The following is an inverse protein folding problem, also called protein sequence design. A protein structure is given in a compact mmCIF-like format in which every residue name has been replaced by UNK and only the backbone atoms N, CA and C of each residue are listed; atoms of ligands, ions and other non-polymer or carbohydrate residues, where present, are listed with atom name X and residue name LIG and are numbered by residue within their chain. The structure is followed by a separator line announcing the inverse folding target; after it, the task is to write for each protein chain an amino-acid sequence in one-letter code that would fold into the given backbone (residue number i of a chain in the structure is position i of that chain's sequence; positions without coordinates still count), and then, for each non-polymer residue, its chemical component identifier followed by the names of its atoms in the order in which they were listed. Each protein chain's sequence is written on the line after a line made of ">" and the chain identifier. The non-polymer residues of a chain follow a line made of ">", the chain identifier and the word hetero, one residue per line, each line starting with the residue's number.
data_IF_960196100911
#
_entry.id   IF_960196100911
#
_cell.length_a   1.000
_cell.length_b   1.000
_cell.length_c   1.000
_cell.angle_alpha   90.00
_cell.angle_beta   90.00
_cell.angle_gamma   90.00
#
_symmetry.space_group_name_H-M   'P 1'
#
loop_
_entity.id
_entity.type
_entity.pdbx_description
1 polymer ?
#
# COMPACT_ATOMS: atom_id res chain seq x y z
N UNK A 1 14.03 -10.21 -0.41
CA UNK A 1 12.92 -9.66 0.43
C UNK A 1 13.21 -8.19 0.75
N UNK A 2 12.18 -7.37 0.75
CA UNK A 2 12.38 -5.92 1.05
C UNK A 2 11.15 -5.39 1.79
N UNK A 3 11.24 -4.19 2.31
CA UNK A 3 10.08 -3.60 3.05
C UNK A 3 9.44 -2.50 2.20
N UNK A 4 8.57 -2.87 1.29
CA UNK A 4 7.90 -1.85 0.43
C UNK A 4 6.71 -1.27 1.19
N UNK A 5 6.43 0.00 1.01
CA UNK A 5 5.28 0.63 1.73
C UNK A 5 4.42 1.44 0.75
N UNK A 6 3.14 1.20 0.77
CA UNK A 6 2.22 1.95 -0.14
C UNK A 6 1.65 3.15 0.62
N UNK A 7 1.59 4.30 -0.01
CA UNK A 7 1.05 5.51 0.68
C UNK A 7 0.17 6.32 -0.27
N UNK A 8 -0.70 7.12 0.28
CA UNK A 8 -1.60 7.97 -0.55
C UNK A 8 -2.02 9.17 0.30
N UNK A 9 -1.90 10.37 -0.22
CA UNK A 9 -2.27 11.57 0.58
C UNK A 9 -3.77 11.87 0.47
N UNK A 10 -4.34 12.36 1.54
CA UNK A 10 -5.79 12.70 1.53
C UNK A 10 -5.96 14.19 1.84
N UNK A 11 -5.17 14.70 2.76
CA UNK A 11 -5.26 16.14 3.12
C UNK A 11 -4.42 16.97 2.14
N UNK A 12 -4.53 18.27 2.20
CA UNK A 12 -3.74 19.14 1.27
C UNK A 12 -2.72 19.96 2.08
N UNK A 13 -1.92 19.31 2.87
CA UNK A 13 -0.89 20.04 3.68
C UNK A 13 0.45 19.33 3.55
N UNK A 14 0.49 18.07 3.90
CA UNK A 14 1.76 17.30 3.81
C UNK A 14 1.47 15.84 4.16
N UNK A 15 0.36 15.33 3.70
CA UNK A 15 -0.02 13.91 4.00
C UNK A 15 1.07 12.96 3.50
N UNK A 16 1.72 13.28 2.41
CA UNK A 16 2.80 12.38 1.89
C UNK A 16 3.90 12.25 2.95
N UNK A 17 4.25 13.34 3.58
CA UNK A 17 5.30 13.29 4.64
C UNK A 17 4.76 12.48 5.82
N UNK A 18 3.57 12.80 6.26
CA UNK A 18 2.95 12.06 7.40
C UNK A 18 2.78 10.59 7.02
N UNK A 19 2.42 10.32 5.79
CA UNK A 19 2.23 8.91 5.34
C UNK A 19 3.58 8.19 5.40
N UNK A 20 4.59 8.73 4.76
CA UNK A 20 5.95 8.09 4.77
C UNK A 20 6.35 7.76 6.21
N UNK A 21 6.23 8.72 7.10
CA UNK A 21 6.58 8.47 8.53
C UNK A 21 5.70 7.32 9.05
N UNK A 22 4.51 7.20 8.53
CA UNK A 22 3.60 6.10 8.96
C UNK A 22 4.12 4.78 8.41
N UNK A 23 4.59 4.78 7.18
CA UNK A 23 5.13 3.51 6.59
C UNK A 23 6.44 3.16 7.29
N UNK A 24 7.29 4.14 7.49
CA UNK A 24 8.60 3.88 8.17
C UNK A 24 8.33 3.38 9.59
N UNK A 25 7.43 4.03 10.29
CA UNK A 25 7.09 3.58 11.67
C UNK A 25 6.57 2.14 11.60
N UNK A 26 5.88 1.83 10.54
CA UNK A 26 5.34 0.47 10.34
C UNK A 26 6.49 -0.50 10.07
N UNK A 27 7.52 -0.03 9.42
CA UNK A 27 8.68 -0.91 9.10
C UNK A 27 8.91 -0.87 7.59
N UNK A 28 8.89 0.31 7.03
CA UNK A 28 9.09 0.46 5.56
C UNK A 28 10.33 1.32 5.30
N UNK A 29 11.05 1.03 4.25
CA UNK A 29 12.27 1.82 3.93
C UNK A 29 11.87 3.08 3.15
N UNK A 30 12.50 4.19 3.43
CA UNK A 30 12.15 5.46 2.70
C UNK A 30 12.45 5.29 1.22
N UNK A 31 13.47 4.52 0.90
CA UNK A 31 13.82 4.30 -0.53
C UNK A 31 12.68 3.56 -1.23
N UNK A 32 11.90 2.80 -0.49
CA UNK A 32 10.77 2.04 -1.11
C UNK A 32 9.44 2.62 -0.61
N UNK A 33 9.15 3.85 -0.96
CA UNK A 33 7.88 4.49 -0.52
C UNK A 33 7.03 4.82 -1.75
N UNK A 34 6.23 3.88 -2.21
CA UNK A 34 5.37 4.14 -3.40
C UNK A 34 4.12 4.90 -2.95
N UNK A 35 4.27 6.17 -2.66
CA UNK A 35 3.11 6.99 -2.21
C UNK A 35 2.25 7.40 -3.40
N UNK A 36 1.17 8.09 -3.14
CA UNK A 36 0.27 8.54 -4.24
C UNK A 36 -0.18 9.97 -3.97
N UNK A 37 0.33 10.92 -4.71
CA UNK A 37 -0.07 12.34 -4.50
C UNK A 37 -1.50 12.55 -5.01
N UNK A 38 -2.45 11.92 -4.37
CA UNK A 38 -3.88 12.07 -4.80
C UNK A 38 -4.29 13.55 -4.75
N UNK A 39 -3.61 14.35 -3.98
CA UNK A 39 -3.96 15.80 -3.89
C UNK A 39 -3.56 16.50 -5.19
N UNK A 40 -4.21 16.17 -6.27
CA UNK A 40 -3.88 16.81 -7.58
C UNK A 40 -5.16 16.98 -8.40
N UNK A 41 -5.04 17.04 -9.70
CA UNK A 41 -6.24 17.21 -10.56
C UNK A 41 -7.15 15.98 -10.40
N UNK A 42 -6.57 14.83 -10.19
CA UNK A 42 -7.39 13.60 -10.02
C UNK A 42 -6.62 12.59 -9.15
N UNK A 43 -7.15 11.41 -8.98
CA UNK A 43 -6.46 10.38 -8.15
C UNK A 43 -5.17 9.94 -8.85
N UNK A 44 -4.07 9.98 -8.15
CA UNK A 44 -2.77 9.57 -8.77
C UNK A 44 -2.44 8.14 -8.33
N UNK A 45 -3.19 7.17 -8.81
CA UNK A 45 -2.93 5.75 -8.43
C UNK A 45 -1.69 5.24 -9.17
N UNK A 46 -0.53 5.66 -8.76
CA UNK A 46 0.72 5.20 -9.42
C UNK A 46 1.54 4.33 -8.46
N UNK A 47 1.31 4.46 -7.17
CA UNK A 47 2.06 3.65 -6.17
C UNK A 47 1.83 2.16 -6.44
N UNK A 48 0.63 1.68 -6.21
CA UNK A 48 0.34 0.22 -6.45
C UNK A 48 0.55 -0.09 -7.94
N UNK A 49 0.31 0.88 -8.79
CA UNK A 49 0.49 0.65 -10.26
C UNK A 49 1.94 0.25 -10.54
N UNK A 50 2.87 0.87 -9.85
CA UNK A 50 4.31 0.54 -10.04
C UNK A 50 4.70 -0.55 -9.03
N UNK A 51 4.04 -0.57 -7.90
CA UNK A 51 4.34 -1.60 -6.86
C UNK A 51 4.06 -2.99 -7.43
N UNK A 52 3.04 -3.11 -8.24
CA UNK A 52 2.71 -4.43 -8.85
C UNK A 52 3.88 -4.91 -9.72
N UNK A 53 4.70 -3.99 -10.19
CA UNK A 53 5.86 -4.38 -11.05
C UNK A 53 7.20 -4.11 -10.33
N UNK A 54 7.17 -3.69 -9.09
CA UNK A 54 8.45 -3.41 -8.36
C UNK A 54 8.64 -4.42 -7.21
N UNK A 55 7.58 -4.98 -6.70
CA UNK A 55 7.71 -5.96 -5.58
C UNK A 55 8.51 -7.17 -6.04
N UNK A 56 9.28 -7.75 -5.15
CA UNK A 56 10.09 -8.94 -5.52
C UNK A 56 9.41 -10.20 -4.99
N UNK A 57 9.83 -11.36 -5.43
CA UNK A 57 9.21 -12.62 -4.96
C UNK A 57 9.49 -12.81 -3.47
N UNK A 58 8.48 -12.70 -2.65
CA UNK A 58 8.67 -12.87 -1.18
C UNK A 58 8.87 -11.50 -0.51
N UNK A 59 8.37 -10.45 -1.12
CA UNK A 59 8.53 -9.09 -0.53
C UNK A 59 7.32 -8.78 0.37
N UNK A 60 7.49 -7.88 1.31
CA UNK A 60 6.35 -7.52 2.21
C UNK A 60 5.85 -6.12 1.86
N UNK A 61 4.57 -5.99 1.61
CA UNK A 61 4.00 -4.66 1.26
C UNK A 61 3.26 -4.09 2.48
N UNK A 62 3.89 -3.20 3.20
CA UNK A 62 3.25 -2.60 4.41
C UNK A 62 2.26 -1.52 3.97
N UNK A 63 1.00 -1.66 4.33
CA UNK A 63 -0.01 -0.64 3.94
C UNK A 63 -0.47 0.12 5.19
N UNK A 64 -0.66 1.42 5.07
CA UNK A 64 -1.10 2.23 6.24
C UNK A 64 -2.61 2.48 6.13
N UNK A 65 -3.23 2.87 7.21
CA UNK A 65 -4.70 3.13 7.19
C UNK A 65 -4.96 4.61 7.49
N UNK A 66 -4.91 5.45 6.48
CA UNK A 66 -5.16 6.90 6.70
C UNK A 66 -6.54 7.27 6.14
N UNK A 67 -6.94 6.62 5.07
CA UNK A 67 -8.27 6.92 4.47
C UNK A 67 -8.95 5.61 4.06
N UNK A 68 -8.52 5.02 2.98
CA UNK A 68 -9.13 3.73 2.52
C UNK A 68 -8.43 3.28 1.23
N UNK A 69 -8.16 2.00 1.11
CA UNK A 69 -7.50 1.47 -0.11
C UNK A 69 -8.31 1.82 -1.36
N UNK A 70 -9.49 1.26 -1.48
CA UNK A 70 -10.34 1.55 -2.67
C UNK A 70 -11.53 2.42 -2.25
N UNK A 71 -12.73 1.97 -2.54
CA UNK A 71 -13.94 2.76 -2.17
C UNK A 71 -15.19 1.93 -2.44
N UNK A 72 -15.40 1.53 -3.67
CA UNK A 72 -16.60 0.71 -4.00
C UNK A 72 -16.16 -0.59 -4.67
N UNK A 73 -15.58 -0.51 -5.84
CA UNK A 73 -15.12 -1.74 -6.55
C UNK A 73 -14.08 -2.47 -5.70
N UNK A 74 -13.77 -3.69 -6.06
CA UNK A 74 -12.76 -4.47 -5.28
C UNK A 74 -11.35 -3.98 -5.62
N UNK A 75 -11.06 -2.73 -5.34
CA UNK A 75 -9.71 -2.18 -5.63
C UNK A 75 -8.74 -2.65 -4.55
N UNK A 76 -9.10 -2.46 -3.30
CA UNK A 76 -8.21 -2.88 -2.18
C UNK A 76 -7.90 -4.38 -2.31
N UNK A 77 -8.85 -5.15 -2.77
CA UNK A 77 -8.62 -6.61 -2.93
C UNK A 77 -7.94 -6.90 -4.28
N UNK A 78 -8.03 -5.99 -5.22
CA UNK A 78 -7.38 -6.22 -6.55
C UNK A 78 -5.87 -6.38 -6.36
N UNK A 79 -5.19 -5.31 -6.01
CA UNK A 79 -3.71 -5.40 -5.82
C UNK A 79 -3.36 -6.45 -4.75
N UNK A 80 -4.31 -6.86 -3.93
CA UNK A 80 -4.01 -7.90 -2.90
C UNK A 80 -3.98 -9.26 -3.61
N UNK A 81 -4.91 -9.49 -4.50
CA UNK A 81 -4.93 -10.79 -5.24
C UNK A 81 -3.75 -10.81 -6.21
N UNK A 82 -3.38 -9.66 -6.72
CA UNK A 82 -2.23 -9.59 -7.67
C UNK A 82 -0.93 -9.90 -6.92
N UNK A 83 -0.77 -9.38 -5.73
CA UNK A 83 0.47 -9.64 -4.95
C UNK A 83 0.41 -11.05 -4.36
N UNK A 84 -0.76 -11.49 -3.97
CA UNK A 84 -0.89 -12.86 -3.38
C UNK A 84 -0.45 -13.90 -4.41
N UNK A 85 -0.71 -13.65 -5.67
CA UNK A 85 -0.32 -14.61 -6.74
C UNK A 85 1.16 -14.42 -7.10
N UNK A 86 1.70 -13.25 -6.85
CA UNK A 86 3.13 -13.00 -7.18
C UNK A 86 4.05 -13.53 -6.06
N UNK A 87 3.50 -14.18 -5.06
CA UNK A 87 4.35 -14.71 -3.95
C UNK A 87 4.81 -13.54 -3.08
N UNK A 88 4.03 -12.49 -3.01
CA UNK A 88 4.41 -11.32 -2.17
C UNK A 88 3.41 -11.18 -1.03
N UNK A 89 3.86 -10.68 0.10
CA UNK A 89 2.94 -10.52 1.26
C UNK A 89 2.57 -9.04 1.41
N UNK A 90 1.55 -8.76 2.18
CA UNK A 90 1.13 -7.34 2.39
C UNK A 90 0.80 -7.14 3.87
N UNK A 91 1.66 -6.49 4.60
CA UNK A 91 1.41 -6.27 6.05
C UNK A 91 0.39 -5.14 6.23
N UNK A 92 -0.34 -5.15 7.32
CA UNK A 92 -1.37 -4.10 7.55
C UNK A 92 -1.18 -3.48 8.94
N UNK A 93 -0.93 -2.20 9.00
CA UNK A 93 -0.74 -1.53 10.31
C UNK A 93 -2.02 -1.68 11.16
N UNK A 94 -3.14 -1.92 10.54
CA UNK A 94 -4.42 -2.07 11.29
C UNK A 94 -4.34 -3.29 12.23
N UNK A 95 -3.53 -4.26 11.90
CA UNK A 95 -3.43 -5.47 12.77
C UNK A 95 -1.97 -5.89 12.92
N UNK A 96 -1.23 -5.89 11.85
CA UNK A 96 0.21 -6.31 11.91
C UNK A 96 0.47 -7.39 10.87
N UNK A 97 -0.54 -8.11 10.47
CA UNK A 97 -0.36 -9.19 9.46
C UNK A 97 -1.11 -8.81 8.18
N UNK A 98 -1.11 -9.69 7.21
CA UNK A 98 -1.81 -9.39 5.93
C UNK A 98 -3.27 -9.82 6.02
N UNK A 99 -3.95 -9.84 4.91
CA UNK A 99 -5.38 -10.25 4.91
C UNK A 99 -5.48 -11.77 5.08
N UNK A 100 -5.21 -12.25 6.26
CA UNK A 100 -5.29 -13.72 6.51
C UNK A 100 -6.76 -14.13 6.58
N UNK A 101 -7.47 -14.00 5.48
CA UNK A 101 -8.91 -14.37 5.46
C UNK A 101 -9.64 -13.55 4.40
N UNK A 102 -9.38 -13.82 3.15
CA UNK A 102 -10.06 -13.06 2.05
C UNK A 102 -10.50 -14.05 0.96
N UNK A 103 -11.55 -14.79 1.20
CA UNK A 103 -12.03 -15.77 0.19
C UNK A 103 -13.54 -15.66 0.06
N UNK A 104 -14.12 -16.38 -0.86
CA UNK A 104 -15.60 -16.32 -1.04
C UNK A 104 -16.25 -17.48 -0.28
N UNK A 105 -15.91 -17.64 0.98
CA UNK A 105 -16.50 -18.75 1.79
C UNK A 105 -18.01 -18.56 1.89
#
# INVERSE_FOLDING_TARGET
>A
MRLFGYARVSTSQQSLDIQVRALKDAGVKANRIFTDKASGSSSDRKGLDLLRMKVEEGDVILVKKLDRLGRDTADMIQLIKEFDAQGVSIRFIDDGISTDGEMGK
#
